data_IF_761375709106
#
_entry.id   IF_761375709106
#
_cell.length_a   1.000
_cell.length_b   1.000
_cell.length_c   1.000
_cell.angle_alpha   90.00
_cell.angle_beta   90.00
_cell.angle_gamma   90.00
#
_symmetry.space_group_name_H-M   'P 1'
#
loop_
_entity.id
_entity.type
_entity.pdbx_description
1 polymer ?
#
# COMPACT_ATOMS: atom_id res chain seq x y z
N UNK A 1 6.35 -23.56 12.38
CA UNK A 1 6.17 -22.62 10.84
C UNK A 1 7.24 -23.83 9.94
N UNK A 2 6.90 -23.95 8.72
CA UNK A 2 7.24 -25.06 7.60
C UNK A 2 8.18 -24.38 7.49
N UNK A 3 9.67 -25.12 6.64
CA UNK A 3 10.81 -24.39 5.96
C UNK A 3 10.42 -23.88 4.52
N UNK A 4 9.03 -24.31 4.00
CA UNK A 4 8.79 -23.13 3.11
C UNK A 4 8.26 -21.74 3.22
N UNK A 5 7.66 -21.50 4.75
CA UNK A 5 7.15 -20.43 5.64
C UNK A 5 8.57 -19.54 5.46
N UNK A 6 9.51 -19.87 5.90
CA UNK A 6 10.61 -19.52 6.77
C UNK A 6 11.21 -18.54 5.33
N UNK A 7 10.88 -19.40 4.40
CA UNK A 7 11.86 -18.65 3.06
C UNK A 7 11.20 -17.69 2.52
N UNK A 8 9.89 -17.73 2.26
CA UNK A 8 8.87 -17.00 2.06
C UNK A 8 9.02 -15.79 2.65
N UNK A 9 9.24 -15.83 3.79
CA UNK A 9 9.48 -14.49 4.82
C UNK A 9 10.86 -13.79 5.20
N UNK A 10 11.57 -14.51 4.51
CA UNK A 10 13.34 -14.42 4.24
C UNK A 10 13.41 -13.70 3.13
N UNK A 11 12.72 -14.06 2.12
CA UNK A 11 12.52 -13.17 0.66
C UNK A 11 11.88 -11.78 0.73
N UNK A 12 10.65 -11.65 1.24
CA UNK A 12 10.26 -10.78 1.93
C UNK A 12 10.75 -9.41 2.38
N UNK A 13 11.16 -10.02 3.98
CA UNK A 13 12.47 -9.19 4.46
C UNK A 13 13.21 -8.62 3.61
N UNK A 14 14.00 -9.32 2.69
CA UNK A 14 15.31 -9.13 2.04
C UNK A 14 14.72 -7.72 1.29
N UNK A 15 13.44 -8.28 0.65
CA UNK A 15 12.75 -7.34 -0.86
C UNK A 15 12.19 -5.80 -0.09
N UNK A 16 12.18 -5.96 1.33
CA UNK A 16 11.88 -4.69 2.20
C UNK A 16 13.11 -3.80 2.34
N UNK A 17 14.34 -4.65 3.12
CA UNK A 17 15.71 -4.11 3.22
C UNK A 17 15.81 -3.04 2.11
N UNK A 18 15.77 -4.07 1.26
CA UNK A 18 16.60 -3.54 -0.43
C UNK A 18 15.59 -2.38 -0.74
N UNK A 19 14.20 -2.20 -0.62
CA UNK A 19 13.52 -1.19 -0.52
C UNK A 19 14.13 -0.07 0.57
N UNK A 20 14.27 0.15 1.34
CA UNK A 20 14.21 0.91 2.31
C UNK A 20 15.93 1.38 2.23
N UNK A 21 17.04 0.66 1.66
CA UNK A 21 18.28 1.38 1.36
C UNK A 21 18.05 2.02 0.37
N UNK A 22 17.84 1.30 -1.22
CA UNK A 22 17.95 1.59 -2.41
C UNK A 22 16.73 2.29 -2.97
N UNK A 23 15.65 2.61 -2.73
CA UNK A 23 14.54 3.47 -3.00
C UNK A 23 14.47 4.56 -2.69
N UNK A 24 14.48 5.23 -3.85
CA UNK A 24 13.98 7.20 -3.47
C UNK A 24 12.84 7.57 -2.78
N UNK A 25 12.99 8.49 -1.73
CA UNK A 25 11.83 9.36 -0.81
C UNK A 25 10.91 8.92 -1.44
N UNK A 26 9.65 8.84 -0.96
CA UNK A 26 7.98 9.71 -1.65
C UNK A 26 8.07 11.08 -1.81
N UNK A 27 8.04 11.27 -2.95
CA UNK A 27 8.48 12.89 -3.40
C UNK A 27 7.04 13.79 -1.82
N UNK A 28 7.28 14.66 -1.68
CA UNK A 28 6.10 15.61 -0.93
C UNK A 28 5.28 15.83 -1.98
N UNK A 29 3.62 16.16 -2.47
CA UNK A 29 3.06 16.29 -3.02
C UNK A 29 2.22 17.32 -2.43
N UNK A 30 1.57 18.38 -2.52
CA UNK A 30 0.86 19.38 -2.04
C UNK A 30 -0.28 19.58 -2.89
N UNK A 31 -1.41 19.69 -2.53
CA UNK A 31 -2.84 19.65 -3.16
C UNK A 31 -3.90 20.12 -2.70
N UNK A 32 -4.16 20.85 -2.73
CA UNK A 32 -5.14 22.16 -2.29
C UNK A 32 -4.94 22.26 -0.72
N UNK A 33 -5.91 21.36 0.12
CA UNK A 33 -5.84 21.41 1.72
C UNK A 33 -5.11 20.25 2.15
N UNK A 34 -4.08 19.41 1.32
CA UNK A 34 -3.91 17.84 1.56
C UNK A 34 -2.42 18.32 1.13
N UNK A 35 -1.51 17.48 1.75
CA UNK A 35 -0.07 17.09 1.53
C UNK A 35 0.14 15.69 1.90
N UNK A 36 0.26 14.95 0.22
CA UNK A 36 0.72 13.73 0.33
C UNK A 36 2.20 13.91 0.31
N UNK A 37 2.37 12.54 1.36
CA UNK A 37 4.27 12.55 1.60
C UNK A 37 4.61 11.21 2.27
N UNK A 38 5.75 10.33 2.31
CA UNK A 38 5.87 9.38 2.73
C UNK A 38 6.02 9.41 4.04
N UNK A 39 5.76 8.37 5.08
CA UNK A 39 5.55 8.35 6.29
C UNK A 39 6.96 8.75 7.13
N UNK A 40 6.91 9.91 8.21
CA UNK A 40 7.62 9.62 8.98
C UNK A 40 7.48 8.87 10.34
N UNK A 41 8.41 8.94 11.32
CA UNK A 41 8.34 8.44 12.67
C UNK A 41 7.42 9.28 13.44
N UNK A 42 7.44 9.83 13.19
CA UNK A 42 6.26 11.01 14.40
C UNK A 42 4.39 10.77 13.78
N UNK A 43 4.22 9.94 12.94
CA UNK A 43 3.32 9.88 12.10
C UNK A 43 2.53 8.13 12.60
N UNK A 44 3.75 7.84 13.69
CA UNK A 44 3.51 6.59 13.95
C UNK A 44 1.85 6.03 14.83
N UNK A 45 1.90 7.03 15.79
CA UNK A 45 0.57 6.92 16.93
C UNK A 45 -0.89 7.46 16.00
N UNK A 46 -0.80 8.11 15.05
CA UNK A 46 -1.86 8.43 13.99
C UNK A 46 -1.86 7.30 13.31
N UNK A 47 -1.09 7.03 12.45
CA UNK A 47 -1.47 5.93 11.78
C UNK A 47 -1.73 4.57 12.07
N UNK A 48 -1.15 4.47 13.29
CA UNK A 48 -1.70 2.96 13.99
C UNK A 48 -3.39 3.21 14.17
N UNK A 49 -4.10 4.48 15.16
CA UNK A 49 -5.41 4.98 15.04
C UNK A 49 -6.15 4.67 14.18
N UNK A 50 -5.61 5.36 13.19
CA UNK A 50 -6.55 5.23 11.49
C UNK A 50 -6.48 3.79 10.92
N UNK A 51 -5.24 3.20 10.77
CA UNK A 51 -5.55 1.90 10.56
C UNK A 51 -6.34 0.51 11.58
N UNK A 52 -6.27 0.87 12.67
CA UNK A 52 -7.26 0.40 13.53
C UNK A 52 -8.54 0.78 13.31
N UNK A 53 -9.13 2.18 13.48
CA UNK A 53 -9.98 2.64 13.06
C UNK A 53 -10.72 2.02 11.57
N UNK A 54 -10.15 1.92 11.11
CA UNK A 54 -10.79 1.60 9.80
C UNK A 54 -10.68 -0.32 9.02
N UNK A 55 -9.69 -0.72 10.27
CA UNK A 55 -9.43 -2.51 9.86
C UNK A 55 -10.08 -3.10 11.34
N UNK A 56 -10.52 -2.95 12.43
CA UNK A 56 -11.02 -3.23 13.38
C UNK A 56 -10.71 -5.07 13.80
N UNK A 57 -10.46 -5.62 12.74
CA UNK A 57 -10.38 -7.33 12.82
C UNK A 57 -9.23 -7.45 12.26
N UNK A 58 -8.54 -6.40 11.67
CA UNK A 58 -7.01 -6.40 11.14
C UNK A 58 -5.88 -6.29 12.37
N UNK A 59 -5.50 -7.39 12.36
CA UNK A 59 -3.78 -7.15 13.22
C UNK A 59 -2.70 -6.65 12.54
N UNK A 60 -2.84 -5.43 12.86
CA UNK A 60 -0.62 -5.55 12.62
C UNK A 60 0.08 -6.00 13.39
N UNK A 61 0.88 -7.26 12.52
CA UNK A 61 1.58 -8.23 13.65
C UNK A 61 2.84 -7.26 13.62
N UNK A 62 3.15 -7.31 15.32
CA UNK A 62 3.95 -6.42 15.57
C UNK A 62 5.55 -6.62 14.99
N UNK A 63 5.57 -8.01 14.06
CA UNK A 63 6.87 -8.43 13.54
C UNK A 63 7.23 -7.64 11.87
N UNK A 64 5.62 -7.40 12.05
CA UNK A 64 5.73 -6.99 10.38
C UNK A 64 5.89 -5.34 10.95
N UNK A 65 5.41 -4.90 11.60
CA UNK A 65 5.95 -2.66 12.00
C UNK A 65 7.27 -2.95 12.44
N UNK A 66 8.06 -3.84 13.23
CA UNK A 66 9.51 -3.71 13.46
C UNK A 66 9.61 -3.95 11.77
N UNK A 67 9.57 -5.09 10.94
CA UNK A 67 10.40 -4.55 9.96
C UNK A 67 10.18 -3.84 9.19
N UNK A 68 9.22 -3.43 8.59
CA UNK A 68 8.31 -1.92 7.98
C UNK A 68 8.93 -0.98 8.92
N UNK A 69 9.42 -1.01 10.05
CA UNK A 69 9.87 0.07 10.79
C UNK A 69 11.32 1.10 9.49
N UNK A 70 11.82 -0.11 9.24
CA UNK A 70 12.77 0.73 8.26
C UNK A 70 12.86 0.79 6.87
N UNK A 71 11.87 0.36 6.41
CA UNK A 71 10.78 0.39 5.03
C UNK A 71 9.77 1.68 4.70
N UNK A 72 9.75 1.77 5.97
CA UNK A 72 8.14 2.15 5.91
C UNK A 72 8.32 3.79 5.28
N UNK A 73 9.33 4.32 5.72
CA UNK A 73 9.69 5.67 4.94
C UNK A 73 9.57 5.45 3.18
N UNK A 74 9.64 4.48 2.68
CA UNK A 74 9.54 4.24 1.12
C UNK A 74 8.14 3.34 1.01
N UNK A 75 7.78 2.47 2.21
CA UNK A 75 6.71 1.74 1.43
C UNK A 75 4.82 2.14 2.28
N UNK A 76 4.95 3.28 2.62
CA UNK A 76 3.77 3.95 3.25
C UNK A 76 3.47 5.18 2.93
N UNK A 77 2.78 5.67 2.15
CA UNK A 77 2.46 6.59 1.66
C UNK A 77 0.91 7.51 2.99
N UNK A 78 1.51 8.50 3.47
CA UNK A 78 0.59 9.38 3.92
C UNK A 78 -0.36 10.75 3.46
N UNK A 79 -1.53 11.02 3.96
CA UNK A 79 -2.15 11.95 3.71
C UNK A 79 -2.25 12.74 4.87
N UNK A 80 -2.14 14.03 4.89
CA UNK A 80 -1.95 15.17 5.78
C UNK A 80 -2.69 16.21 5.56
N UNK A 81 -3.97 16.61 6.22
CA UNK A 81 -4.34 17.82 6.14
C UNK A 81 -3.93 18.95 6.44
N UNK A 82 -4.68 20.01 6.99
CA UNK A 82 -4.51 21.40 7.09
C UNK A 82 -3.89 21.39 8.49
N UNK A 83 -4.83 20.73 9.72
CA UNK A 83 -4.33 20.97 10.74
C UNK A 83 -3.15 19.58 11.37
N UNK A 84 -2.70 19.02 10.28
CA UNK A 84 -1.56 18.22 10.22
C UNK A 84 -1.92 16.62 10.55
N UNK A 85 -3.23 16.53 10.73
CA UNK A 85 -3.67 14.87 11.15
C UNK A 85 -3.59 14.04 9.84
N UNK A 86 -3.05 12.62 10.09
CA UNK A 86 -3.22 12.01 9.05
C UNK A 86 -4.39 11.40 8.73
N UNK A 87 -4.89 11.63 7.53
CA UNK A 87 -6.28 11.54 7.15
C UNK A 87 -6.75 10.13 6.35
N UNK A 88 -5.21 9.90 5.66
CA UNK A 88 -5.34 8.86 4.69
C UNK A 88 -3.92 8.04 4.74
N UNK A 89 -3.59 6.68 4.85
CA UNK A 89 -2.74 5.89 4.50
C UNK A 89 -2.85 4.84 3.68
N UNK A 90 -2.00 4.63 2.91
CA UNK A 90 -1.18 3.15 1.86
C UNK A 90 0.08 2.80 1.97
N UNK A 91 -0.41 1.85 2.29
CA UNK A 91 0.66 0.67 3.13
C UNK A 91 0.91 -0.49 1.74
N UNK A 92 2.09 -0.36 1.69
CA UNK A 92 2.84 -1.46 0.64
C UNK A 92 3.53 -2.41 1.52
N UNK A 93 3.76 -3.45 0.46
CA UNK A 93 4.70 -5.06 1.35
C UNK A 93 5.63 -5.55 -0.04
N UNK A 94 6.50 -6.34 0.57
CA UNK A 94 6.64 -7.62 -0.57
C UNK A 94 6.43 -8.91 -0.31
N UNK A 95 5.64 -9.83 -1.16
CA UNK A 95 5.48 -10.92 -1.03
C UNK A 95 6.40 -11.79 -1.78
N UNK A 96 6.31 -13.15 -1.52
CA UNK A 96 7.13 -13.82 -3.27
C UNK A 96 7.07 -13.45 -4.48
N UNK A 97 5.39 -13.30 -4.84
CA UNK A 97 5.17 -13.25 -6.11
C UNK A 97 5.43 -12.08 -6.47
N UNK A 98 5.17 -10.90 -5.68
CA UNK A 98 5.70 -9.83 -5.86
C UNK A 98 7.09 -9.71 -6.36
N UNK A 99 8.06 -10.63 -5.14
CA UNK A 99 9.60 -10.07 -5.55
C UNK A 99 9.87 -10.88 -7.26
N UNK A 100 9.07 -11.61 -7.18
CA UNK A 100 8.94 -12.55 -8.73
C UNK A 100 8.67 -11.68 -9.96
N UNK A 101 7.35 -11.17 -9.78
CA UNK A 101 6.83 -10.66 -10.55
C UNK A 101 7.35 -8.46 -11.38
N UNK A 102 8.54 -8.87 -10.26
CA UNK A 102 8.77 -6.97 -9.72
C UNK A 102 7.91 -5.61 -9.48
N UNK A 103 7.38 -6.54 -8.83
CA UNK A 103 6.14 -5.46 -8.61
C UNK A 103 5.95 -5.02 -6.87
N UNK A 104 5.06 -4.69 -6.22
CA UNK A 104 4.94 -4.32 -4.78
C UNK A 104 3.11 -4.23 -4.57
N UNK A 105 3.09 -5.17 -3.04
CA UNK A 105 1.88 -5.35 -2.92
C UNK A 105 1.23 -4.25 -2.26
N UNK A 106 0.00 -3.35 -2.87
CA UNK A 106 -0.68 -2.56 -1.37
C UNK A 106 -1.31 -3.49 -0.92
N UNK A 107 -1.15 -3.98 0.20
CA UNK A 107 -1.92 -4.06 1.57
C UNK A 107 -2.77 -3.80 2.21
N UNK A 108 -2.67 -2.25 2.26
CA UNK A 108 -3.79 -1.70 2.78
C UNK A 108 -3.97 -0.14 2.41
N UNK A 109 -4.90 0.07 1.70
CA UNK A 109 -5.62 2.19 1.37
C UNK A 109 -6.47 2.17 2.37
N UNK A 110 -6.77 3.55 2.93
CA UNK A 110 -7.98 3.76 3.76
C UNK A 110 -7.75 5.30 3.97
N UNK A 111 -8.49 5.81 4.16
CA UNK A 111 -8.99 7.49 4.46
C UNK A 111 -9.76 7.19 5.46
N UNK A 112 -9.73 8.53 6.41
CA UNK A 112 -10.46 8.37 7.57
C UNK A 112 -12.12 8.91 7.14
N UNK A 113 -13.29 8.31 7.56
CA UNK A 113 -14.87 8.93 7.05
C UNK A 113 -15.13 9.57 6.98
N UNK A 114 -14.26 10.92 7.58
CA UNK A 114 -14.39 12.29 7.15
C UNK A 114 -14.56 12.99 6.26
N UNK A 115 -13.01 12.10 5.26
CA UNK A 115 -12.46 12.43 4.22
C UNK A 115 -12.97 11.57 3.26
N UNK A 116 -13.63 10.62 2.97
CA UNK A 116 -14.20 10.02 2.52
C UNK A 116 -15.14 11.09 0.89
N UNK A 117 -15.06 10.01 -0.22
CA UNK A 117 -15.86 10.76 -1.74
C UNK A 117 -14.78 11.92 -1.81
N UNK A 118 -13.23 12.70 -1.63
CA UNK A 118 -12.79 13.34 -1.92
C UNK A 118 -12.04 13.04 -2.98
N UNK A 119 -11.93 11.47 -3.57
CA UNK A 119 -10.99 11.20 -4.15
C UNK A 119 -8.99 10.65 -3.66
N UNK A 120 -8.87 10.60 -2.31
CA UNK A 120 -8.18 10.99 -1.63
C UNK A 120 -7.33 9.34 -2.01
N UNK A 121 -7.85 8.38 -1.90
CA UNK A 121 -7.44 7.13 -2.29
C UNK A 121 -6.60 7.15 -3.49
N UNK A 122 -7.83 7.27 -4.07
CA UNK A 122 -7.12 7.22 -5.86
C UNK A 122 -6.13 8.18 -6.26
N UNK A 123 -5.99 9.32 -5.31
CA UNK A 123 -4.39 10.52 -5.05
C UNK A 123 -3.49 9.71 -4.97
N UNK A 124 -3.82 9.19 -3.21
CA UNK A 124 -2.90 8.03 -3.13
C UNK A 124 -2.06 6.71 -4.09
N UNK A 125 -2.56 5.72 -4.91
CA UNK A 125 -2.53 5.22 -5.56
C UNK A 125 -1.87 5.58 -7.24
N UNK A 126 -2.86 6.76 -7.72
CA UNK A 126 -1.59 7.44 -8.66
C UNK A 126 0.05 7.97 -7.96
N UNK A 127 0.27 8.50 -6.51
CA UNK A 127 1.12 9.02 -6.71
C UNK A 127 2.28 7.83 -5.91
N UNK A 128 1.68 6.69 -5.49
CA UNK A 128 2.39 5.20 -5.68
C UNK A 128 3.11 4.65 -6.66
N UNK A 129 2.08 4.70 -7.83
CA UNK A 129 2.51 4.40 -8.98
C UNK A 129 3.71 5.09 -9.55
N UNK A 130 3.69 6.66 -9.09
CA UNK A 130 4.72 7.41 -9.77
C UNK A 130 6.16 7.36 -9.19
N UNK A 131 5.65 6.81 -7.78
CA UNK A 131 6.94 6.71 -6.42
C UNK A 131 7.89 5.30 -7.21
N UNK A 132 6.90 3.86 -7.36
CA UNK A 132 7.45 2.65 -7.72
C UNK A 132 7.87 2.95 -8.81
N UNK A 133 7.20 3.36 -9.89
CA UNK A 133 8.03 3.03 -11.16
C UNK A 133 9.51 3.69 -11.20
N UNK A 134 9.34 5.19 -10.57
CA UNK A 134 11.21 5.25 -10.59
C UNK A 134 11.97 5.01 -9.83
N UNK A 135 11.44 3.79 -8.82
CA UNK A 135 11.74 2.83 -7.85
C UNK A 135 12.02 1.45 -8.79
N UNK A 136 11.94 1.80 -9.92
CA UNK A 136 12.24 0.24 -11.53
C UNK A 136 10.93 -1.01 -11.01
N UNK A 137 10.15 -0.50 -10.56
CA UNK A 137 9.46 -1.76 -10.44
C UNK A 137 8.23 -1.62 -11.90
N UNK A 138 7.95 -3.19 -11.79
CA UNK A 138 7.20 -3.38 -13.49
C UNK A 138 5.48 -2.93 -12.86
N UNK A 139 5.23 -3.16 -11.49
CA UNK A 139 3.67 -3.29 -11.31
C UNK A 139 3.60 -2.58 -9.63
N UNK A 140 2.00 -2.45 -9.30
CA UNK A 140 1.63 -2.93 -7.90
C UNK A 140 0.53 -4.08 -8.12
N UNK A 141 0.55 -4.90 -7.49
CA UNK A 141 -0.42 -5.62 -7.13
C UNK A 141 -1.06 -5.47 -6.12
N UNK A 142 -2.56 -5.76 -5.76
CA UNK A 142 -3.20 -5.73 -4.82
C UNK A 142 -4.39 -6.42 -4.46
N UNK A 143 -5.19 -7.37 -3.21
CA UNK A 143 -6.25 -8.11 -3.80
C UNK A 143 -7.48 -7.28 -2.59
N UNK A 144 -8.65 -7.43 -3.42
CA UNK A 144 -9.67 -6.26 -3.29
C UNK A 144 -11.00 -7.91 -3.00
N UNK A 145 -11.55 -7.55 -1.97
CA UNK A 145 -12.91 -8.17 -1.91
C UNK A 145 -14.05 -7.82 -2.52
N UNK A 146 -14.68 -8.64 -3.50
CA UNK A 146 -15.81 -8.21 -3.98
C UNK A 146 -17.33 -7.52 -3.58
N UNK A 147 -16.81 -7.76 -2.22
CA UNK A 147 -17.56 -6.90 -0.92
C UNK A 147 -17.20 -5.36 -0.82
N UNK A 148 -16.17 -5.10 -1.34
CA UNK A 148 -15.67 -3.63 -1.32
C UNK A 148 -15.65 -3.02 -1.94
N UNK A 149 -16.86 -2.42 -2.79
CA UNK A 149 -17.10 -1.62 -4.31
C UNK A 149 -16.18 -0.41 -4.13
N UNK A 150 -16.00 0.18 -2.47
CA UNK A 150 -15.82 1.20 -2.66
C UNK A 150 -13.96 1.55 -2.99
N UNK A 151 -13.21 0.23 -2.66
CA UNK A 151 -12.09 0.33 -3.20
C UNK A 151 -11.73 -0.15 -4.51
N UNK A 152 -12.76 -1.85 -4.89
CA UNK A 152 -12.60 -1.73 -6.05
C UNK A 152 -13.03 -0.71 -6.85
N UNK A 153 -14.03 0.34 -7.24
CA UNK A 153 -14.11 1.24 -7.90
C UNK A 153 -12.84 2.48 -8.19
N UNK A 154 -11.92 2.34 -7.05
CA UNK A 154 -10.95 2.95 -6.71
C UNK A 154 -9.71 2.43 -7.51
N UNK A 155 -9.54 1.29 -7.31
CA UNK A 155 -8.59 0.84 -8.25
C UNK A 155 -8.33 0.49 -9.40
N UNK A 156 -10.01 0.18 -10.14
CA UNK A 156 -9.89 0.60 -11.47
C UNK A 156 -9.92 1.83 -12.11
N UNK A 157 -10.55 2.91 -11.55
CA UNK A 157 -9.81 4.39 -11.76
C UNK A 157 -8.27 4.77 -11.70
N UNK A 158 -7.79 3.80 -10.54
CA UNK A 158 -6.25 4.27 -10.64
C UNK A 158 -5.64 3.09 -12.21
N UNK A 159 -6.22 2.32 -12.56
CA UNK A 159 -5.26 1.43 -13.63
C UNK A 159 -4.95 0.02 -12.97
N UNK A 160 -5.89 -0.37 -12.13
CA UNK A 160 -5.77 -1.86 -11.92
C UNK A 160 -7.12 -2.43 -12.95
N UNK A 161 -6.39 -3.62 -12.81
CA UNK A 161 -6.98 -4.39 -13.66
C UNK A 161 -7.14 -5.89 -12.73
N UNK A 162 -7.97 -6.41 -13.33
CA UNK A 162 -8.48 -7.85 -12.27
C UNK A 162 -7.86 -8.80 -13.20
N UNK A 163 -6.60 -9.56 -12.67
CA UNK A 163 -5.78 -10.49 -13.21
C UNK A 163 -6.05 -11.85 -12.55
N UNK A 164 -6.45 -12.18 -11.30
CA UNK A 164 -7.23 -13.61 -10.65
C UNK A 164 -8.40 -13.32 -9.76
N UNK A 165 -9.27 -13.97 -10.13
CA UNK A 165 -10.42 -13.89 -8.80
C UNK A 165 -10.25 -15.04 -8.19
N UNK A 166 -10.22 -15.47 -6.71
CA UNK A 166 -10.12 -16.75 -5.85
C UNK A 166 -11.63 -16.41 -4.76
N UNK A 167 -11.56 -17.53 -4.46
CA UNK A 167 -12.60 -17.67 -3.44
C UNK A 167 -11.98 -17.97 -2.24
N UNK A 168 -12.13 -17.08 -1.28
CA UNK A 168 -11.60 -17.02 -0.13
C UNK A 168 -12.21 -16.83 1.26
N UNK A 169 -12.78 -17.81 2.15
CA UNK A 169 -13.91 -17.36 3.34
C UNK A 169 -15.20 -17.14 2.82
N UNK A 170 -15.39 -17.68 1.85
CA UNK A 170 -16.93 -17.78 1.20
C UNK A 170 -16.90 -16.17 0.38
N UNK A 171 -15.71 -15.62 0.23
CA UNK A 171 -15.86 -14.22 0.02
C UNK A 171 -14.90 -14.49 -1.71
N UNK A 172 -15.44 -13.66 -3.02
CA UNK A 172 -14.53 -14.10 -3.82
C UNK A 172 -13.79 -12.60 -3.93
N UNK A 173 -12.36 -12.88 -3.85
CA UNK A 173 -10.96 -12.00 -4.09
C UNK A 173 -10.30 -11.62 -5.29
N UNK A 174 -10.70 -10.27 -5.83
CA UNK A 174 -10.24 -10.22 -6.51
C UNK A 174 -8.47 -9.91 -6.41
N UNK A 175 -7.19 -10.82 -6.99
CA UNK A 175 -6.34 -10.27 -7.57
C UNK A 175 -5.92 -9.30 -8.78
N UNK A 176 -5.54 -8.22 -8.41
CA UNK A 176 -5.11 -6.88 -9.29
C UNK A 176 -3.92 -6.10 -9.68
N UNK A 177 -3.50 -6.03 -10.62
CA UNK A 177 -2.12 -5.92 -11.38
C UNK A 177 -2.41 -4.01 -12.01
N UNK A 178 -1.64 -3.53 -11.13
CA UNK A 178 -1.36 -2.13 -12.09
C UNK A 178 -0.37 -1.79 -12.88
N UNK A 179 -0.02 -2.12 -14.19
CA UNK A 179 1.24 -2.25 -15.01
C UNK A 179 2.07 -0.42 -14.60
N UNK A 180 3.41 -0.82 -14.35
CA UNK A 180 4.06 0.86 -14.05
C UNK A 180 4.88 0.73 -15.51
N UNK A 181 5.12 -0.19 -16.51
CA UNK A 181 5.45 -0.09 -18.10
C UNK A 181 5.03 1.21 -18.58
N UNK A 182 5.58 1.43 -19.83
CA UNK A 182 4.84 2.15 -20.32
C UNK A 182 4.07 1.49 -21.64
N UNK A 183 2.65 1.73 -21.32
CA UNK A 183 1.82 1.67 -22.56
C UNK A 183 2.39 2.06 -24.33
N UNK A 184 2.62 0.54 -24.73
CA UNK A 184 3.45 1.17 -25.85
C UNK A 184 2.07 1.18 -26.53
#
# INVERSE_FOLDING_TARGET
MNVRGIKDLCVSLFAELRAAVAYRAIPVSAEDSYILRGFKWRDLPSVRRLYRDLNPEGRLSWLRLVIGLLSYRKLLLVIENSDRDIVGIDLFYFNVRDVSEATVHEGFVGVSEAYRGLGLATKMRVAAKGHFKRNGLAGISTRIAQDNPASLLSALKSGFEIVETHVSNNVDNHYMVCSLGDNK
#
